data_IF_395439843801
#
_entry.id   IF_395439843801
#
_cell.length_a   1.000
_cell.length_b   1.000
_cell.length_c   1.000
_cell.angle_alpha   90.00
_cell.angle_beta   90.00
_cell.angle_gamma   90.00
#
_symmetry.space_group_name_H-M   'P 1'
#
loop_
_entity.id
_entity.type
_entity.pdbx_description
1 polymer ?
#
# COMPACT_ATOMS: atom_id res chain seq x y z
N UNK A 1 -12.28 33.18 -2.04
CA UNK A 1 -12.03 34.05 -0.88
C UNK A 1 -12.02 33.24 0.39
N UNK A 2 -13.78 32.31 0.49
CA UNK A 2 -13.80 31.70 1.92
C UNK A 2 -12.15 30.66 1.67
N UNK A 3 -12.06 30.19 0.71
CA UNK A 3 -10.83 29.03 0.70
C UNK A 3 -9.38 29.49 1.41
N UNK A 4 -9.62 30.80 0.75
CA UNK A 4 -8.02 31.91 1.39
C UNK A 4 -8.00 32.05 2.96
N UNK A 5 -9.53 32.96 3.20
CA UNK A 5 -9.59 32.83 4.97
C UNK A 5 -9.61 31.53 5.31
N UNK A 6 -10.08 30.62 5.27
CA UNK A 6 -9.79 29.40 5.76
C UNK A 6 -8.16 28.62 5.94
N UNK A 7 -7.35 28.70 4.67
CA UNK A 7 -6.34 28.59 4.86
C UNK A 7 -5.67 29.15 5.63
N UNK A 8 -5.48 30.37 5.76
CA UNK A 8 -4.79 31.39 6.69
C UNK A 8 -5.29 31.36 8.08
N UNK A 9 -6.45 31.03 8.56
CA UNK A 9 -6.67 30.51 10.08
C UNK A 9 -5.57 28.88 10.06
N UNK A 10 -5.75 28.05 9.47
CA UNK A 10 -5.01 26.88 9.52
C UNK A 10 -3.94 26.99 9.81
N UNK A 11 -3.59 27.80 8.74
CA UNK A 11 -1.96 28.09 9.03
C UNK A 11 -1.62 28.45 9.94
N UNK A 12 -2.17 29.57 10.42
CA UNK A 12 -1.70 30.05 12.09
C UNK A 12 -1.99 29.24 13.19
N UNK A 13 -3.11 28.42 13.13
CA UNK A 13 -3.70 27.26 13.83
C UNK A 13 -2.68 26.54 13.89
N UNK A 14 -1.79 26.46 13.42
CA UNK A 14 -0.82 24.98 13.25
C UNK A 14 -0.01 25.29 14.89
N UNK A 15 -0.23 24.69 15.39
CA UNK A 15 0.87 24.29 16.49
C UNK A 15 1.94 22.76 16.10
N UNK A 16 3.09 23.80 16.14
CA UNK A 16 4.65 22.71 15.66
C UNK A 16 4.91 22.04 16.96
N UNK A 17 4.40 20.80 16.93
CA UNK A 17 5.12 19.95 17.85
C UNK A 17 6.27 20.32 17.83
N UNK A 18 6.97 20.13 19.52
CA UNK A 18 8.43 20.41 19.76
C UNK A 18 9.23 18.75 19.85
N UNK A 19 8.34 17.96 19.52
CA UNK A 19 9.05 16.58 18.99
C UNK A 19 9.35 16.55 17.68
N UNK A 20 10.93 15.80 17.27
CA UNK A 20 11.18 16.19 15.54
C UNK A 20 11.53 14.45 15.86
N UNK A 21 11.03 13.76 14.54
CA UNK A 21 11.69 12.66 14.35
C UNK A 21 12.41 12.58 12.83
N UNK A 22 13.60 11.69 12.73
CA UNK A 22 14.04 11.83 11.15
C UNK A 22 13.64 10.55 10.50
N UNK A 23 13.44 11.67 9.41
CA UNK A 23 12.50 10.64 8.04
C UNK A 23 13.56 10.12 6.86
N UNK A 24 13.63 8.89 6.42
CA UNK A 24 14.39 8.19 5.41
C UNK A 24 13.37 8.23 4.72
N UNK A 25 13.43 8.95 3.30
CA UNK A 25 12.33 8.66 1.95
C UNK A 25 13.73 8.39 1.02
N UNK A 26 12.73 6.98 0.65
CA UNK A 26 13.60 5.66 -0.07
C UNK A 26 13.36 6.40 -1.85
N UNK A 27 13.80 6.36 -2.91
CA UNK A 27 13.61 6.74 -4.27
C UNK A 27 14.78 5.78 -4.79
N UNK A 28 14.24 4.30 -5.26
CA UNK A 28 15.02 3.62 -5.55
C UNK A 28 15.77 3.90 -7.36
N UNK A 29 14.75 4.95 -7.57
CA UNK A 29 15.48 5.25 -9.08
C UNK A 29 15.02 4.38 -10.46
N UNK A 30 13.76 2.77 -9.94
CA UNK A 30 13.65 2.03 -10.87
C UNK A 30 12.67 2.99 -12.10
N UNK A 31 13.28 2.24 -13.33
CA UNK A 31 12.53 2.40 -14.47
C UNK A 31 11.17 1.57 -14.34
N UNK A 32 10.07 2.20 -14.36
CA UNK A 32 8.22 1.63 -14.60
C UNK A 32 8.53 0.70 -15.44
N UNK A 33 8.70 0.86 -16.95
CA UNK A 33 8.86 -0.31 -17.88
C UNK A 33 9.06 -1.62 -17.46
N UNK A 34 10.04 -1.46 -16.23
CA UNK A 34 10.97 -2.63 -16.23
C UNK A 34 10.45 -3.21 -14.99
N UNK A 35 10.14 -2.10 -14.01
CA UNK A 35 9.13 -3.25 -13.04
C UNK A 35 8.35 -3.90 -12.97
N UNK A 36 7.69 -4.89 -14.40
CA UNK A 36 6.97 -5.63 -14.23
C UNK A 36 8.00 -6.44 -14.77
N UNK A 37 9.24 -6.35 -15.43
CA UNK A 37 10.03 -7.35 -15.68
C UNK A 37 11.15 -7.58 -14.88
N UNK A 38 10.94 -7.04 -13.86
CA UNK A 38 12.77 -6.89 -12.90
C UNK A 38 12.10 -8.28 -12.38
N UNK A 39 13.08 -9.23 -12.71
CA UNK A 39 13.29 -10.56 -12.25
C UNK A 39 13.70 -10.76 -10.61
N UNK A 40 12.97 -11.16 -10.21
CA UNK A 40 13.26 -12.01 -8.63
C UNK A 40 13.02 -10.80 -7.59
N UNK A 41 12.01 -10.43 -7.20
CA UNK A 41 11.52 -10.13 -5.50
C UNK A 41 12.09 -9.97 -4.56
N UNK A 42 13.23 -10.57 -4.70
CA UNK A 42 14.67 -10.54 -3.73
C UNK A 42 15.14 -9.60 -3.62
N UNK A 43 15.90 -9.48 -5.19
CA UNK A 43 16.55 -8.03 -5.84
C UNK A 43 15.86 -6.68 -5.31
N UNK A 44 14.18 -7.01 -5.53
CA UNK A 44 13.81 -5.52 -5.21
C UNK A 44 13.69 -5.42 -3.88
N UNK A 45 13.61 -6.47 -2.79
CA UNK A 45 13.80 -6.20 -1.34
C UNK A 45 14.92 -5.66 -0.94
N UNK A 46 16.37 -6.35 -1.79
CA UNK A 46 17.56 -6.41 -1.21
C UNK A 46 17.75 -4.57 -1.37
N UNK A 47 17.70 -3.80 -2.42
CA UNK A 47 17.93 -3.05 -2.61
C UNK A 47 17.08 -2.00 -1.89
N UNK A 48 16.05 -2.17 -1.78
CA UNK A 48 15.00 -1.47 -0.56
C UNK A 48 15.58 -1.46 0.65
N UNK A 49 16.07 -2.44 0.86
CA UNK A 49 16.80 -2.56 2.43
C UNK A 49 17.94 -2.36 2.38
N UNK A 50 19.13 -2.16 1.42
CA UNK A 50 19.94 -1.28 1.66
C UNK A 50 19.64 0.20 1.44
N UNK A 51 19.24 0.79 1.02
CA UNK A 51 18.94 1.95 0.90
C UNK A 51 18.63 2.27 2.12
N UNK A 52 17.27 1.42 2.39
CA UNK A 52 17.15 1.41 4.11
C UNK A 52 18.34 1.72 5.19
N UNK A 53 19.05 0.99 5.12
CA UNK A 53 20.75 0.99 5.59
C UNK A 53 21.21 2.64 5.97
N UNK A 54 21.39 2.77 4.69
CA UNK A 54 21.97 4.14 4.58
C UNK A 54 20.76 5.12 5.37
N UNK A 55 19.33 5.24 5.12
CA UNK A 55 19.19 6.32 6.05
C UNK A 55 19.19 6.41 7.25
N UNK A 56 19.00 4.51 7.76
CA UNK A 56 19.30 4.51 9.41
C UNK A 56 20.82 4.72 9.59
N UNK A 57 21.80 4.65 8.78
CA UNK A 57 23.20 5.40 9.32
C UNK A 57 23.25 7.00 8.95
N UNK A 58 21.88 7.39 8.99
CA UNK A 58 22.22 9.18 9.06
C UNK A 58 20.63 9.02 10.06
N UNK A 59 20.61 7.77 11.01
CA UNK A 59 19.76 8.40 12.08
C UNK A 59 18.04 8.38 11.97
N UNK A 60 17.91 7.66 10.59
CA UNK A 60 16.55 7.56 10.59
C UNK A 60 15.79 6.69 11.26
N UNK A 61 14.70 7.05 11.93
CA UNK A 61 13.66 6.38 12.90
C UNK A 61 12.41 5.60 12.51
N UNK A 62 12.57 6.16 10.97
CA UNK A 62 11.11 6.64 10.56
C UNK A 62 11.85 5.98 8.63
N UNK A 63 11.47 5.25 7.79
CA UNK A 63 11.89 4.78 6.57
C UNK A 63 10.53 4.57 5.88
N UNK A 64 10.19 5.37 4.65
CA UNK A 64 9.57 5.47 3.63
C UNK A 64 9.89 4.92 2.27
N UNK A 65 9.52 3.98 2.04
CA UNK A 65 9.24 3.30 0.83
C UNK A 65 7.79 3.58 -0.21
N UNK A 66 8.44 4.30 -1.60
CA UNK A 66 8.00 4.73 -2.50
C UNK A 66 6.00 3.96 -2.70
N UNK A 67 5.29 4.15 -3.56
CA UNK A 67 3.95 3.50 -3.75
C UNK A 67 4.48 2.37 -4.68
N UNK A 68 3.05 0.98 -4.28
CA UNK A 68 3.52 0.18 -4.92
C UNK A 68 5.58 -0.37 -4.77
N UNK A 69 5.66 -0.42 -3.82
CA UNK A 69 7.53 -0.30 -3.55
C UNK A 69 7.76 -2.40 -4.10
N UNK A 70 6.83 -3.02 -3.88
CA UNK A 70 6.57 -4.53 -4.07
C UNK A 70 5.38 -4.89 -5.01
N UNK A 71 5.35 -4.93 -6.10
CA UNK A 71 4.37 -5.59 -7.25
C UNK A 71 3.78 -6.28 -6.62
N UNK A 72 3.55 -7.21 -5.54
CA UNK A 72 3.12 -8.57 -4.81
C UNK A 72 2.71 -8.39 -3.73
N UNK A 73 1.56 -9.53 -3.68
CA UNK A 73 0.42 -9.44 -2.46
C UNK A 73 1.39 -9.78 -0.89
N UNK A 74 2.16 -9.28 -0.77
CA UNK A 74 2.76 -9.43 0.66
C UNK A 74 2.50 -10.48 1.46
N UNK A 75 1.33 -9.96 2.02
CA UNK A 75 1.01 -11.11 3.12
C UNK A 75 0.31 -12.35 2.87
N UNK A 76 0.39 -12.58 1.29
CA UNK A 76 -0.12 -13.58 1.47
C UNK A 76 0.89 -15.21 1.84
N UNK A 77 0.48 -16.18 1.98
CA UNK A 77 1.28 -17.07 1.99
C UNK A 77 2.46 -17.01 0.83
N UNK A 78 2.04 -17.32 -0.17
CA UNK A 78 3.47 -17.66 -1.38
C UNK A 78 4.60 -16.69 -0.88
N UNK A 79 3.95 -15.52 -0.17
CA UNK A 79 5.50 -14.24 0.18
C UNK A 79 5.52 -14.49 1.68
N UNK A 80 5.39 -15.57 2.48
CA UNK A 80 5.79 -15.05 3.86
C UNK A 80 7.35 -15.19 3.97
N UNK A 81 8.26 -16.22 3.13
CA UNK A 81 9.45 -15.49 4.19
C UNK A 81 9.97 -14.05 3.41
N UNK A 82 9.46 -13.61 2.67
CA UNK A 82 9.95 -11.92 2.03
C UNK A 82 8.89 -10.84 3.26
N UNK A 83 8.13 -11.64 3.51
CA UNK A 83 7.33 -10.35 4.93
C UNK A 83 8.18 -10.21 6.02
N UNK A 84 8.86 -12.00 5.91
CA UNK A 84 9.25 -12.19 7.31
C UNK A 84 10.78 -11.98 7.48
N UNK A 85 11.34 -11.20 6.31
CA UNK A 85 12.79 -10.79 6.30
C UNK A 85 12.10 -9.29 6.13
N UNK A 86 11.65 -8.85 5.83
CA UNK A 86 11.04 -7.21 6.00
C UNK A 86 10.92 -7.01 7.00
N UNK A 87 10.23 -7.72 8.17
CA UNK A 87 9.75 -7.73 9.69
C UNK A 87 11.04 -7.64 10.47
N UNK A 88 11.71 -9.07 9.85
CA UNK A 88 13.34 -9.43 10.76
C UNK A 88 14.32 -8.02 10.52
N UNK A 89 14.53 -7.42 9.53
CA UNK A 89 15.00 -6.15 9.18
C UNK A 89 14.56 -5.21 10.81
N UNK A 90 13.59 -4.20 10.37
CA UNK A 90 12.60 -3.67 11.30
C UNK A 90 12.46 -4.30 12.40
N UNK A 91 13.12 -5.06 13.18
CA UNK A 91 13.35 -5.61 14.61
C UNK A 91 14.75 -5.26 14.67
N UNK A 92 15.55 -5.99 13.90
CA UNK A 92 17.07 -5.66 13.93
C UNK A 92 17.67 -4.43 14.30
N UNK A 93 17.23 -3.54 13.22
CA UNK A 93 17.46 -2.12 13.30
C UNK A 93 16.74 -0.73 14.17
N UNK A 94 15.48 -1.67 14.93
CA UNK A 94 14.65 -0.96 15.36
C UNK A 94 13.90 0.38 14.87
N UNK A 95 13.64 0.45 13.90
CA UNK A 95 13.28 1.13 13.04
C UNK A 95 11.63 0.81 11.98
N UNK A 96 11.01 1.94 11.97
CA UNK A 96 9.86 1.68 11.72
C UNK A 96 10.02 1.47 9.61
N UNK A 97 9.06 1.12 8.71
CA UNK A 97 8.63 0.96 7.76
C UNK A 97 7.53 1.19 7.17
N UNK A 98 6.98 2.34 6.22
CA UNK A 98 6.00 2.84 5.72
C UNK A 98 5.77 2.66 4.02
N UNK A 99 5.32 1.64 3.86
CA UNK A 99 5.41 1.50 2.55
C UNK A 99 3.70 1.62 1.53
N UNK A 100 3.80 1.87 0.30
CA UNK A 100 2.72 1.39 -0.61
C UNK A 100 2.75 0.09 -1.29
N UNK A 101 1.67 -0.63 -0.87
CA UNK A 101 1.74 -2.53 -1.20
C UNK A 101 0.35 -2.39 -1.86
N UNK A 102 0.20 -3.22 -2.77
CA UNK A 102 -0.94 -4.28 -3.05
C UNK A 102 -1.46 -5.08 -2.00
N UNK A 103 -2.44 -5.00 -1.23
CA UNK A 103 -2.61 -6.06 0.07
C UNK A 103 -4.78 -6.83 -0.90
N UNK A 104 -4.74 -7.70 -0.19
CA UNK A 104 -5.99 -8.83 -0.35
C UNK A 104 -6.09 -9.61 0.88
N UNK A 105 -7.57 -9.47 0.66
CA UNK A 105 -8.28 -10.46 2.21
C UNK A 105 -8.99 -11.29 1.33
N UNK A 106 -8.57 -12.49 1.51
CA UNK A 106 -9.43 -13.67 1.34
C UNK A 106 -10.50 -14.24 2.27
N UNK A 107 -11.81 -14.12 1.88
CA UNK A 107 -12.81 -14.79 2.12
C UNK A 107 -13.25 -15.95 1.87
N UNK A 108 -12.88 -17.02 2.61
CA UNK A 108 -13.66 -18.58 2.50
C UNK A 108 -15.13 -19.09 2.50
N UNK A 109 -15.74 -18.03 3.45
CA UNK A 109 -17.08 -17.62 3.89
C UNK A 109 -17.40 -16.42 3.01
N UNK A 110 -18.35 -16.58 2.14
CA UNK A 110 -18.67 -15.06 1.30
C UNK A 110 -19.34 -14.43 1.90
N UNK A 111 -20.74 -15.03 3.11
CA UNK A 111 -21.32 -14.52 4.03
C UNK A 111 -20.91 -13.24 4.86
N UNK A 112 -19.48 -13.13 4.87
CA UNK A 112 -18.87 -12.14 5.73
C UNK A 112 -17.54 -11.28 4.80
N UNK A 113 -17.85 -11.54 3.64
CA UNK A 113 -17.30 -10.72 2.41
C UNK A 113 -18.27 -9.18 2.13
N UNK A 114 -17.79 -7.94 2.10
CA UNK A 114 -17.77 -7.29 1.36
C UNK A 114 -18.54 -6.86 -0.05
N UNK A 115 -19.48 -6.84 -0.37
CA UNK A 115 -20.59 -6.44 -1.30
C UNK A 115 -19.66 -6.40 -2.82
N UNK A 116 -18.48 -5.91 -2.26
CA UNK A 116 -17.60 -5.30 -3.83
C UNK A 116 -16.58 -6.16 -3.77
N UNK A 117 -16.46 -7.44 -2.94
CA UNK A 117 -15.57 -8.75 -3.24
C UNK A 117 -15.46 -9.33 -4.72
N UNK A 118 -14.73 -9.59 -5.09
CA UNK A 118 -14.64 -10.55 -6.39
C UNK A 118 -14.34 -12.14 -6.45
N UNK A 119 -14.89 -12.93 -7.04
CA UNK A 119 -14.54 -14.31 -6.73
C UNK A 119 -13.52 -14.60 -7.83
N UNK A 120 -12.51 -15.62 -6.71
CA UNK A 120 -11.16 -16.51 -6.23
C UNK A 120 -11.75 -17.53 -7.87
N UNK A 121 -10.86 -17.60 -9.06
CA UNK A 121 -10.66 -18.65 -10.22
C UNK A 121 -10.90 -19.90 -9.38
N UNK A 122 -11.50 -20.61 -9.99
CA UNK A 122 -11.71 -22.21 -9.43
C UNK A 122 -11.87 -22.40 -7.79
N UNK A 123 -12.45 -21.45 -7.01
CA UNK A 123 -12.54 -21.42 -5.79
C UNK A 123 -13.82 -20.88 -5.27
N UNK A 124 -14.49 -21.32 -4.03
CA UNK A 124 -15.55 -20.69 -3.58
C UNK A 124 -15.11 -19.39 -2.92
N UNK A 125 -13.95 -19.45 -2.42
CA UNK A 125 -13.27 -17.96 -1.79
C UNK A 125 -13.58 -16.83 -2.71
N UNK A 126 -13.81 -15.88 -2.06
CA UNK A 126 -14.21 -14.24 -2.92
C UNK A 126 -12.69 -13.19 -2.04
N UNK A 127 -12.27 -12.49 -2.52
CA UNK A 127 -11.28 -11.41 -2.23
C UNK A 127 -11.88 -10.53 -2.09
N UNK A 128 -11.29 -9.37 -1.36
CA UNK A 128 -11.32 -8.18 -1.66
C UNK A 128 -9.77 -7.15 -2.07
N UNK A 129 -9.46 -6.83 -2.79
CA UNK A 129 -8.15 -6.28 -3.11
C UNK A 129 -8.00 -4.80 -3.00
N UNK A 130 -6.95 -4.44 -2.40
CA UNK A 130 -6.39 -3.11 -2.29
C UNK A 130 -5.13 -2.13 -2.72
N UNK A 131 -5.71 -0.92 -3.08
CA UNK A 131 -4.22 -0.12 -2.96
C UNK A 131 -4.28 0.43 -1.50
N UNK A 132 -2.88 -0.10 -1.09
CA UNK A 132 -2.41 0.14 0.28
C UNK A 132 -1.57 0.17 1.01
N UNK A 133 -1.63 1.13 2.11
CA UNK A 133 -0.05 1.37 2.65
C UNK A 133 0.24 -0.07 4.15
N UNK A 134 1.56 -0.09 3.95
CA UNK A 134 1.52 -1.21 4.78
C UNK A 134 2.65 0.03 5.65
N UNK A 135 2.21 -0.54 7.48
CA UNK A 135 3.11 -0.03 8.22
C UNK A 135 3.74 -0.99 9.21
N UNK A 136 5.32 -1.46 9.12
CA UNK A 136 5.97 -2.12 9.56
C UNK A 136 6.24 -1.85 10.59
N UNK A 137 6.12 -1.87 12.10
CA UNK A 137 6.70 -1.90 13.59
C UNK A 137 7.44 -2.58 14.01
N UNK A 138 8.41 -2.42 14.67
CA UNK A 138 9.27 -2.80 15.81
C UNK A 138 8.05 -3.91 16.41
N UNK A 139 8.51 -5.23 17.18
CA UNK A 139 7.16 -5.87 17.74
C UNK A 139 5.83 -6.04 17.16
N UNK A 140 5.64 -5.66 16.61
CA UNK A 140 4.50 -5.71 15.66
C UNK A 140 4.23 -6.22 14.30
N UNK A 141 3.40 -7.36 13.76
CA UNK A 141 3.57 -7.81 12.53
C UNK A 141 3.48 -6.68 11.26
N UNK A 142 2.38 -6.14 11.84
CA UNK A 142 2.40 -5.03 10.72
C UNK A 142 0.80 -4.03 10.96
N UNK A 143 0.92 -2.52 10.57
CA UNK A 143 -0.77 -2.09 10.53
C UNK A 143 -0.78 -1.80 8.93
N UNK A 144 -1.92 -1.68 8.86
CA UNK A 144 -2.54 -1.43 6.89
C UNK A 144 -3.67 -0.13 7.15
N UNK A 145 -3.72 0.52 5.90
CA UNK A 145 -4.47 1.49 5.27
C UNK A 145 -4.91 0.89 3.73
N UNK A 146 -6.27 1.20 3.29
CA UNK A 146 -6.70 0.91 2.29
C UNK A 146 -7.03 2.23 1.84
N UNK A 147 -6.49 2.39 0.21
CA UNK A 147 -6.69 3.90 -0.04
C UNK A 147 -8.36 3.88 -0.62
N UNK A 148 -8.97 5.33 0.17
CA UNK A 148 -10.50 5.51 -0.09
C UNK A 148 -10.87 6.15 -0.95
N UNK A 149 -9.46 7.20 -1.08
CA UNK A 149 -9.95 8.04 -2.41
C UNK A 149 -9.23 6.89 -3.58
N UNK A 150 -10.04 6.51 -4.78
CA UNK A 150 -9.52 6.01 -5.94
C UNK A 150 -9.74 6.52 -6.98
N UNK A 151 -8.98 6.78 -7.93
CA UNK A 151 -8.71 7.40 -9.07
C UNK A 151 -9.30 6.95 -10.24
N UNK A 152 -10.64 8.09 -10.70
CA UNK A 152 -11.84 7.40 -11.40
C UNK A 152 -11.25 7.16 -12.62
N UNK A 153 -11.47 5.86 -13.36
CA UNK A 153 -11.05 5.31 -14.89
C UNK A 153 -9.52 4.54 -14.54
N UNK A 154 -8.69 5.12 -13.75
CA UNK A 154 -7.43 4.64 -13.32
C UNK A 154 -7.40 3.25 -12.59
N UNK A 155 -7.92 3.66 -11.06
CA UNK A 155 -7.81 2.73 -9.97
C UNK A 155 -9.79 2.31 -10.06
N UNK A 156 -10.32 2.53 -10.31
CA UNK A 156 -12.00 2.33 -10.33
C UNK A 156 -12.65 2.57 -11.01
N UNK A 157 -13.93 2.00 -11.64
CA UNK A 157 -14.89 1.98 -12.29
C UNK A 157 -15.60 3.00 -11.64
N UNK A 158 -15.72 4.30 -12.37
CA UNK A 158 -17.10 5.54 -12.16
C UNK A 158 -18.34 4.43 -11.85
N UNK A 159 -19.01 5.10 -10.68
CA UNK A 159 -20.36 4.82 -10.55
C UNK A 159 -20.80 2.97 -10.17
N UNK A 160 -19.61 2.50 -10.29
CA UNK A 160 -19.89 0.52 -10.36
C UNK A 160 -20.61 0.58 -9.26
N UNK A 161 -20.79 1.01 -8.09
CA UNK A 161 -21.88 1.13 -6.67
C UNK A 161 -22.91 1.01 -6.68
N UNK A 162 -23.25 1.95 -8.01
CA UNK A 162 -24.54 2.86 -8.73
C UNK A 162 -25.19 1.70 -9.70
N UNK A 163 -24.54 1.77 -10.30
CA UNK A 163 -25.07 0.72 -11.87
C UNK A 163 -23.58 -0.36 -12.04
N UNK A 164 -23.51 -1.69 -11.41
CA UNK A 164 -22.71 -2.65 -11.33
C UNK A 164 -22.19 -3.23 -12.97
N UNK A 165 -23.36 -3.21 -14.07
CA UNK A 165 -23.06 -3.42 -15.69
C UNK A 165 -21.64 -2.71 -16.09
N UNK A 166 -21.79 -1.32 -15.43
CA UNK A 166 -20.40 -0.75 -15.86
C UNK A 166 -18.91 -1.98 -15.95
N UNK A 167 -18.91 -1.74 -14.28
CA UNK A 167 -17.93 -2.87 -14.02
C UNK A 167 -17.63 -4.28 -14.89
N UNK A 168 -18.58 -4.37 -15.56
CA UNK A 168 -18.70 -5.61 -16.81
C UNK A 168 -18.41 -5.55 -18.11
N UNK A 169 -18.23 -3.76 -18.21
CA UNK A 169 -18.19 -3.83 -20.14
C UNK A 169 -17.10 -2.63 -19.87
N UNK A 170 -16.77 -2.16 -18.94
CA UNK A 170 -15.12 -1.49 -18.68
C UNK A 170 -14.24 -2.50 -18.20
N UNK A 171 -13.94 -3.28 -18.76
CA UNK A 171 -13.31 -4.48 -18.61
C UNK A 171 -11.70 -3.81 -18.72
N UNK A 172 -10.90 -3.25 -18.40
CA UNK A 172 -9.44 -2.99 -18.94
C UNK A 172 -8.70 -4.13 -19.19
N UNK A 173 -8.61 -4.41 -20.63
CA UNK A 173 -7.62 -5.25 -20.86
C UNK A 173 -5.99 -5.37 -20.36
N UNK A 174 -5.87 -4.42 -19.73
CA UNK A 174 -4.34 -4.41 -18.98
C UNK A 174 -4.41 -5.68 -17.52
N UNK A 175 -5.17 -6.55 -17.36
CA UNK A 175 -5.17 -7.30 -16.36
C UNK A 175 -5.33 -6.55 -14.65
N UNK A 176 -5.72 -5.44 -14.95
CA UNK A 176 -5.73 -4.37 -13.55
C UNK A 176 -8.02 -4.65 -12.58
N UNK A 177 -8.05 -5.51 -12.51
CA UNK A 177 -9.46 -5.19 -11.30
C UNK A 177 -9.40 -4.11 -10.55
N UNK A 178 -10.57 -3.69 -10.95
CA UNK A 178 -10.60 -2.61 -10.10
C UNK A 178 -10.56 -2.60 -8.22
N UNK A 179 -9.54 -1.60 -8.20
CA UNK A 179 -9.76 -1.59 -6.54
C UNK A 179 -10.94 -1.53 -5.69
N UNK A 180 -10.68 -2.27 -4.78
CA UNK A 180 -12.05 -1.97 -3.17
C UNK A 180 -11.54 -1.08 -2.59
N UNK A 181 -12.52 -0.40 -1.99
CA UNK A 181 -12.32 1.01 -1.65
C UNK A 181 -11.72 1.32 -0.02
N UNK A 182 -11.06 1.36 0.47
CA UNK A 182 -10.69 1.02 2.14
C UNK A 182 -11.77 1.79 2.31
N UNK A 183 -11.97 1.65 4.49
CA UNK A 183 -13.15 1.95 4.46
C UNK A 183 -12.71 2.89 6.27
N UNK A 184 -11.44 2.61 6.46
CA UNK A 184 -10.52 2.87 7.40
C UNK A 184 -10.84 4.52 7.86
N UNK A 185 -11.93 5.44 8.90
CA UNK A 185 -12.23 6.30 9.10
C UNK A 185 -12.40 6.60 10.64
#
# INVERSE_FOLDING_TARGET
MIPIIYGLIKINSYEKSESKITIGLIQPNINPNKKWELGNLDEQIDLYLDLSKEAISQNAELVIWPETALPVYLMTPSYKNEAARIQSFVDSFKVSILTGMPHANFYFDSTKAPADAKPVKNSKAVYTSYNSILFFTPHNKFEQYGKIKLVPFGEKVPLVDVIPILGKWIKWNVGISSWNTGTDT
#
